data_IF_672410871146
#
_entry.id   IF_672410871146
#
_cell.length_a   1.000
_cell.length_b   1.000
_cell.length_c   1.000
_cell.angle_alpha   90.00
_cell.angle_beta   90.00
_cell.angle_gamma   90.00
#
_symmetry.space_group_name_H-M   'P 1'
#
loop_
_entity.id
_entity.type
_entity.pdbx_description
1 polymer ?
#
# COMPACT_ATOMS: atom_id res chain seq x y z
N UNK A 1 47.22 84.27 26.08
CA UNK A 1 47.49 85.51 27.07
C UNK A 1 46.34 85.99 27.37
N UNK A 2 45.68 86.16 28.53
CA UNK A 2 44.70 86.42 29.36
C UNK A 2 43.12 85.73 29.29
N UNK A 3 42.51 85.52 30.17
CA UNK A 3 42.33 85.25 31.63
C UNK A 3 42.01 84.57 31.87
N UNK A 4 41.51 83.02 32.61
CA UNK A 4 41.46 82.95 33.68
C UNK A 4 40.48 84.13 34.92
N UNK A 5 39.50 83.91 35.34
CA UNK A 5 38.82 84.56 36.80
C UNK A 5 37.55 83.50 36.79
N UNK A 6 37.40 82.04 37.74
CA UNK A 6 36.07 82.26 37.87
C UNK A 6 36.12 81.53 39.46
N UNK A 7 35.54 82.69 40.45
CA UNK A 7 35.62 82.22 41.76
C UNK A 7 35.03 81.16 41.73
N UNK A 8 35.50 80.34 42.81
CA UNK A 8 35.32 79.38 44.09
C UNK A 8 34.52 80.12 44.99
N UNK A 9 32.91 79.88 45.23
CA UNK A 9 32.74 80.33 46.18
C UNK A 9 31.81 79.24 46.83
N UNK A 10 32.31 78.81 47.99
CA UNK A 10 31.65 77.32 48.88
C UNK A 10 30.72 78.04 49.57
N UNK A 11 29.61 77.97 49.19
CA UNK A 11 28.32 78.19 50.08
C UNK A 11 27.86 77.02 50.66
N UNK A 12 28.04 76.58 51.61
CA UNK A 12 27.73 75.38 52.95
C UNK A 12 26.30 75.92 52.73
N UNK A 13 25.48 74.79 52.37
CA UNK A 13 24.03 74.59 52.32
C UNK A 13 23.70 73.90 53.46
N UNK A 14 23.31 74.45 54.68
CA UNK A 14 22.81 74.03 55.44
C UNK A 14 21.85 72.96 55.46
N UNK A 15 22.24 71.57 56.24
CA UNK A 15 21.46 70.47 56.24
C UNK A 15 19.84 70.65 57.00
N UNK A 16 19.18 71.22 56.54
CA UNK A 16 17.78 71.64 56.96
C UNK A 16 16.93 69.96 56.98
N UNK A 17 17.22 69.15 57.48
CA UNK A 17 16.20 68.47 58.00
C UNK A 17 14.45 68.82 58.01
N UNK A 18 14.33 69.11 56.67
CA UNK A 18 12.26 69.35 56.57
C UNK A 18 12.31 67.98 55.99
N UNK A 19 11.37 67.36 57.07
CA UNK A 19 10.20 66.57 57.06
C UNK A 19 8.95 66.89 56.45
N UNK A 20 9.08 67.46 55.51
CA UNK A 20 7.99 67.68 54.34
C UNK A 20 6.90 66.48 54.12
N UNK A 21 5.73 66.99 54.69
CA UNK A 21 4.56 66.14 54.01
C UNK A 21 4.59 66.37 52.51
N UNK A 22 4.90 65.24 52.31
CA UNK A 22 5.10 65.31 50.38
C UNK A 22 3.39 64.77 50.10
N UNK A 23 2.97 65.45 49.53
CA UNK A 23 1.20 65.54 49.05
C UNK A 23 1.27 64.13 48.22
N UNK A 24 0.02 63.21 48.60
CA UNK A 24 0.00 62.26 47.35
C UNK A 24 0.18 62.76 45.96
N UNK A 25 0.02 63.66 45.53
CA UNK A 25 0.37 64.63 44.03
C UNK A 25 1.90 64.56 43.81
N UNK A 26 2.70 64.21 44.72
CA UNK A 26 4.05 64.68 44.67
C UNK A 26 4.68 63.15 44.43
N UNK A 27 4.00 62.01 44.71
CA UNK A 27 4.08 60.92 44.88
C UNK A 27 3.86 60.51 43.21
N UNK A 28 2.65 60.43 43.04
CA UNK A 28 2.04 60.17 41.42
C UNK A 28 2.77 61.09 40.63
N UNK A 29 3.36 62.50 40.81
CA UNK A 29 3.97 62.53 39.87
C UNK A 29 5.21 61.76 39.36
N UNK A 30 5.92 61.81 40.83
CA UNK A 30 7.55 61.17 40.71
C UNK A 30 7.37 59.61 40.01
N UNK A 31 6.29 59.01 40.36
CA UNK A 31 5.93 57.85 39.52
C UNK A 31 5.56 57.76 38.23
N UNK A 32 5.39 58.88 37.93
CA UNK A 32 4.54 59.19 36.46
C UNK A 32 5.68 59.35 35.97
N UNK A 33 6.35 60.37 36.16
CA UNK A 33 7.51 60.70 35.66
C UNK A 33 8.76 59.44 34.81
N UNK A 34 8.97 58.66 36.25
CA UNK A 34 9.77 57.81 36.14
C UNK A 34 9.41 56.75 34.80
N UNK A 35 8.23 56.25 34.80
CA UNK A 35 7.07 56.01 33.36
C UNK A 35 7.72 56.80 32.34
N UNK A 36 7.33 57.77 32.06
CA UNK A 36 7.84 58.65 30.78
C UNK A 36 9.17 59.14 30.37
N UNK A 37 9.93 58.27 31.54
CA UNK A 37 11.61 58.22 31.57
C UNK A 37 12.01 56.81 30.77
N UNK A 38 10.74 56.03 30.74
CA UNK A 38 11.10 54.67 30.36
C UNK A 38 12.19 53.91 31.51
N UNK A 39 11.59 54.42 32.57
CA UNK A 39 12.49 53.42 33.95
C UNK A 39 11.68 52.78 35.30
N UNK A 40 10.97 51.79 34.32
CA UNK A 40 9.68 50.94 35.31
C UNK A 40 10.61 50.27 36.10
N UNK A 41 11.42 50.09 36.39
CA UNK A 41 12.13 49.73 37.87
C UNK A 41 12.13 50.50 38.66
N UNK A 42 12.42 52.24 38.53
CA UNK A 42 12.73 53.66 39.16
C UNK A 42 11.21 53.67 39.73
N UNK A 43 9.94 53.91 38.70
CA UNK A 43 8.83 53.59 38.65
C UNK A 43 7.81 52.90 39.79
N UNK A 44 8.34 51.37 40.02
CA UNK A 44 8.08 50.39 41.13
C UNK A 44 8.61 50.65 42.09
N UNK A 45 9.81 50.97 42.27
CA UNK A 45 10.42 51.57 43.15
C UNK A 45 9.63 52.20 44.22
N UNK A 46 9.62 53.46 43.61
CA UNK A 46 9.11 54.71 43.83
C UNK A 46 7.02 54.63 44.25
N UNK A 47 6.57 53.54 43.63
CA UNK A 47 5.36 53.28 44.17
C UNK A 47 5.57 52.67 45.17
N UNK A 48 6.45 51.60 45.85
CA UNK A 48 6.17 50.29 46.40
C UNK A 48 6.54 51.70 47.57
N UNK A 49 7.85 52.16 47.54
CA UNK A 49 7.91 53.21 48.46
C UNK A 49 6.72 54.25 49.35
N UNK A 50 6.06 54.53 48.27
CA UNK A 50 4.83 55.22 48.73
C UNK A 50 3.65 54.61 49.63
N UNK A 51 3.52 53.49 48.81
CA UNK A 51 2.17 52.35 49.62
C UNK A 51 3.23 52.08 50.74
N UNK A 52 4.33 51.89 50.74
CA UNK A 52 4.69 51.17 52.18
C UNK A 52 4.72 52.37 52.86
N UNK A 53 4.69 53.77 53.03
CA UNK A 53 4.48 54.88 53.80
C UNK A 53 3.83 54.91 54.83
N UNK A 54 4.00 54.66 56.03
CA UNK A 54 3.36 54.83 57.29
C UNK A 54 2.48 56.22 57.57
N UNK A 55 3.19 57.58 56.77
CA UNK A 55 2.14 58.39 56.85
C UNK A 55 1.18 58.71 55.93
N UNK A 56 0.86 58.12 55.00
CA UNK A 56 -0.26 57.93 54.26
C UNK A 56 -1.75 56.95 54.64
N UNK A 57 -2.40 57.54 54.69
CA UNK A 57 -4.19 56.95 55.43
C UNK A 57 -3.89 55.48 54.41
N UNK A 58 -4.80 54.55 54.54
CA UNK A 58 -5.65 53.78 53.17
C UNK A 58 -6.08 54.37 52.21
N UNK A 59 -6.63 55.93 52.25
CA UNK A 59 -7.51 56.45 51.50
C UNK A 59 -6.84 56.58 50.48
N UNK A 60 -5.60 57.86 50.91
CA UNK A 60 -4.59 58.67 49.96
C UNK A 60 -4.09 57.24 49.49
N UNK A 61 -3.53 56.06 49.97
CA UNK A 61 -3.23 54.75 49.03
C UNK A 61 -3.95 54.21 47.97
N UNK A 62 -5.09 54.04 48.07
CA UNK A 62 -6.13 53.82 47.28
C UNK A 62 -6.14 54.57 45.89
N UNK A 63 -6.34 56.69 46.57
CA UNK A 63 -6.02 57.19 45.76
C UNK A 63 -4.85 57.24 44.95
N UNK A 64 -3.57 56.76 45.41
CA UNK A 64 -2.22 56.80 44.71
C UNK A 64 -2.84 55.39 43.61
N UNK A 65 -2.82 54.59 44.18
CA UNK A 65 -3.58 53.03 42.66
C UNK A 65 -4.13 53.27 42.23
N UNK A 66 -5.74 54.38 42.28
CA UNK A 66 -6.31 54.33 41.52
C UNK A 66 -5.87 55.92 40.77
N UNK A 67 -5.05 56.60 40.64
CA UNK A 67 -4.17 57.57 39.70
C UNK A 67 -2.99 56.71 38.43
N UNK A 68 -2.49 55.78 39.32
CA UNK A 68 -1.03 55.39 38.99
C UNK A 68 -1.75 54.18 37.60
N UNK A 69 -2.48 53.14 38.34
CA UNK A 69 -2.74 52.16 37.21
C UNK A 69 -3.41 52.40 36.23
N UNK A 70 -3.90 53.26 35.66
CA UNK A 70 -4.23 53.98 34.44
C UNK A 70 -3.06 54.72 33.37
N UNK A 71 -1.95 54.94 34.28
CA UNK A 71 -0.86 55.57 33.91
C UNK A 71 0.24 54.02 32.89
N UNK A 72 0.46 53.46 34.04
CA UNK A 72 0.77 51.80 33.46
C UNK A 72 0.18 51.10 33.28
N UNK A 73 -1.14 50.91 32.68
CA UNK A 73 -1.52 50.23 31.68
C UNK A 73 -1.36 51.37 30.14
N UNK A 74 -1.79 52.40 30.12
CA UNK A 74 -0.97 53.30 28.66
C UNK A 74 0.23 53.18 28.19
N UNK A 75 0.88 52.76 29.24
CA UNK A 75 2.76 52.78 28.86
C UNK A 75 2.94 50.73 28.29
N UNK A 76 2.15 50.35 29.31
CA UNK A 76 2.14 48.88 29.24
C UNK A 76 1.55 48.69 26.72
N UNK A 77 0.39 49.28 27.34
CA UNK A 77 -0.21 49.53 25.83
C UNK A 77 0.98 49.97 24.72
N UNK A 78 1.43 50.99 24.96
CA UNK A 78 2.67 51.66 24.00
C UNK A 78 3.61 50.94 24.09
N UNK A 79 4.33 50.23 24.83
CA UNK A 79 5.31 49.41 24.62
C UNK A 79 4.77 48.08 24.00
N UNK A 80 3.55 47.20 23.92
CA UNK A 80 3.36 46.35 23.33
C UNK A 80 2.47 46.59 22.05
N UNK A 81 2.24 47.91 21.51
CA UNK A 81 1.98 48.20 20.52
C UNK A 81 2.99 48.49 19.36
N UNK A 82 3.57 49.28 20.02
CA UNK A 82 5.26 49.63 19.39
C UNK A 82 6.15 48.11 18.63
N UNK A 83 6.27 47.41 20.07
CA UNK A 83 6.32 46.34 19.66
C UNK A 83 5.70 45.40 18.42
N UNK A 84 4.63 45.30 18.61
CA UNK A 84 3.71 44.91 17.45
C UNK A 84 4.10 45.29 16.58
N UNK A 85 4.56 46.54 15.95
CA UNK A 85 4.31 47.35 14.73
C UNK A 85 5.83 47.81 14.35
N UNK A 86 6.39 47.40 15.24
CA UNK A 86 8.08 48.16 14.58
C UNK A 86 9.31 46.89 15.04
N UNK A 87 8.96 45.91 15.46
CA UNK A 87 9.08 44.36 15.29
C UNK A 87 10.67 44.14 16.34
N UNK A 88 10.72 44.55 17.68
CA UNK A 88 11.40 45.05 18.43
C UNK A 88 12.02 43.09 19.39
N UNK A 89 12.54 43.26 19.97
CA UNK A 89 13.51 42.16 20.30
C UNK A 89 12.20 41.67 21.20
N UNK A 90 11.96 40.50 21.04
CA UNK A 90 10.90 39.69 21.95
C UNK A 90 10.94 39.53 23.02
N UNK A 91 12.38 38.99 23.62
CA UNK A 91 13.10 38.57 25.23
C UNK A 91 12.85 39.71 25.84
N UNK A 92 13.37 41.05 25.27
CA UNK A 92 13.38 42.46 25.79
C UNK A 92 12.43 43.08 26.49
N UNK A 93 11.47 42.98 25.13
CA UNK A 93 9.95 43.25 25.91
C UNK A 93 9.32 42.61 26.83
N UNK A 94 9.22 41.59 26.64
CA UNK A 94 8.66 40.33 27.71
C UNK A 94 9.08 40.94 28.79
N UNK A 95 10.93 40.69 29.00
CA UNK A 95 11.15 40.92 30.26
C UNK A 95 10.88 42.48 30.90
N UNK A 96 10.82 43.57 29.68
CA UNK A 96 10.07 45.04 30.60
C UNK A 96 9.08 44.75 31.32
N UNK A 97 8.08 44.13 30.39
CA UNK A 97 6.65 44.16 31.07
C UNK A 97 6.61 43.05 31.76
N UNK A 98 7.22 42.24 32.46
CA UNK A 98 7.27 41.41 34.00
C UNK A 98 7.66 42.10 34.62
N UNK A 99 8.69 43.46 34.01
CA UNK A 99 8.90 44.60 35.84
C UNK A 99 7.79 45.14 36.06
N UNK A 100 6.89 45.36 35.35
CA UNK A 100 5.65 45.83 35.50
C UNK A 100 4.65 44.63 36.24
N UNK A 101 4.77 43.47 36.65
CA UNK A 101 4.42 42.64 37.34
C UNK A 101 4.92 42.76 38.86
N UNK A 102 5.68 43.32 39.31
CA UNK A 102 6.40 43.58 40.88
C UNK A 102 5.06 45.24 41.23
N UNK A 103 4.68 45.85 40.39
CA UNK A 103 3.94 46.85 41.17
C UNK A 103 2.74 45.82 41.84
N UNK A 104 2.36 44.45 42.20
CA UNK A 104 1.25 43.58 42.88
C UNK A 104 -0.55 44.31 42.90
N UNK A 105 -0.57 45.28 41.71
CA UNK A 105 -1.82 45.45 41.70
C UNK A 105 -2.51 44.74 40.67
N UNK A 106 -3.57 44.03 41.10
CA UNK A 106 -4.32 42.50 40.28
C UNK A 106 -4.33 42.56 39.19
N UNK A 107 -5.27 44.07 39.09
CA UNK A 107 -5.56 44.64 37.79
C UNK A 107 -4.50 45.08 36.49
N UNK A 108 -3.09 45.58 36.84
CA UNK A 108 -2.30 45.24 36.05
C UNK A 108 -1.20 44.13 36.40
N UNK A 109 -1.27 43.31 36.98
CA UNK A 109 -0.27 41.66 36.69
C UNK A 109 -1.23 41.12 35.60
N UNK A 110 -3.02 40.88 35.46
CA UNK A 110 -3.45 40.21 34.83
C UNK A 110 -3.04 40.76 33.32
N UNK A 111 -3.58 42.39 33.58
CA UNK A 111 -3.37 43.01 32.18
C UNK A 111 -1.94 42.65 31.59
N UNK A 112 -0.80 42.63 32.43
CA UNK A 112 0.62 42.27 31.71
C UNK A 112 0.45 40.75 31.61
N UNK A 113 0.11 39.72 31.72
CA UNK A 113 -0.25 38.51 31.61
C UNK A 113 -0.49 38.38 30.24
N UNK A 114 -2.01 39.52 29.70
CA UNK A 114 -2.75 39.34 28.58
C UNK A 114 -2.29 40.33 26.94
N UNK A 115 -0.76 40.98 27.97
CA UNK A 115 0.12 41.64 26.88
C UNK A 115 1.43 40.59 26.69
N UNK A 116 1.55 39.85 27.67
CA UNK A 116 2.56 39.22 27.13
C UNK A 116 2.31 37.77 26.34
N UNK A 117 0.63 37.47 26.52
CA UNK A 117 0.07 36.59 25.68
C UNK A 117 0.15 37.17 24.24
N UNK A 118 -0.61 38.29 24.18
CA UNK A 118 -0.03 38.68 22.69
C UNK A 118 0.81 38.78 21.88
N UNK A 119 1.97 39.57 22.50
CA UNK A 119 3.29 39.68 21.69
C UNK A 119 3.81 37.89 21.64
N UNK A 120 3.39 37.07 23.08
CA UNK A 120 4.19 35.32 22.20
C UNK A 120 3.28 34.90 20.82
N UNK A 121 1.90 35.25 21.13
CA UNK A 121 0.86 35.34 19.38
C UNK A 121 1.45 35.62 18.43
N UNK A 122 1.70 36.97 18.55
CA UNK A 122 2.66 37.32 17.70
C UNK A 122 3.85 36.98 16.89
N UNK A 123 4.98 36.57 18.13
CA UNK A 123 6.08 36.22 18.18
C UNK A 123 6.16 34.56 16.91
N UNK A 124 5.14 33.41 17.35
CA UNK A 124 4.93 32.71 16.89
C UNK A 124 4.43 32.60 15.67
N UNK A 125 3.36 33.60 15.59
CA UNK A 125 2.60 33.71 13.60
C UNK A 125 4.08 34.15 12.90
N UNK A 126 4.69 35.03 13.48
CA UNK A 126 5.82 35.28 12.39
C UNK A 126 6.67 34.31 12.43
N UNK A 127 7.04 33.85 13.17
CA UNK A 127 8.20 32.46 13.44
C UNK A 127 7.30 31.79 12.19
N UNK A 128 6.12 30.87 12.18
CA UNK A 128 5.48 30.09 11.30
C UNK A 128 5.48 30.30 10.33
N UNK A 129 5.07 32.14 9.85
CA UNK A 129 5.20 33.03 8.37
C UNK A 129 7.04 32.41 7.75
N UNK A 130 7.62 32.88 8.40
CA UNK A 130 9.08 32.66 8.22
C UNK A 130 9.32 31.61 7.51
N UNK A 131 8.90 30.44 8.67
CA UNK A 131 9.73 28.82 8.24
C UNK A 131 8.70 28.45 7.45
N UNK A 132 7.21 28.78 6.90
CA UNK A 132 6.60 28.71 5.80
C UNK A 132 6.83 29.26 4.63
N UNK A 133 7.43 30.43 4.05
CA UNK A 133 8.14 30.39 3.21
C UNK A 133 9.22 29.99 3.19
N UNK A 134 9.85 29.85 3.70
CA UNK A 134 11.68 29.05 3.42
C UNK A 134 11.04 27.74 3.53
N UNK A 135 10.16 27.19 3.75
CA UNK A 135 9.84 25.74 3.01
C UNK A 135 9.57 25.77 1.71
N UNK A 136 8.62 26.57 1.28
CA UNK A 136 8.01 27.18 -0.11
C UNK A 136 9.15 27.46 -1.04
N UNK A 137 10.40 28.06 -0.33
CA UNK A 137 11.43 28.25 -1.40
C UNK A 137 12.55 27.04 -1.60
N UNK A 138 12.42 26.28 -0.29
CA UNK A 138 12.86 24.72 -0.66
C UNK A 138 12.10 23.75 -1.21
N UNK A 139 10.91 24.20 -2.00
CA UNK A 139 10.16 23.05 -2.50
C UNK A 139 9.64 21.90 -1.72
N UNK A 140 9.74 22.53 -0.75
CA UNK A 140 8.33 21.49 0.50
C UNK A 140 7.47 22.22 0.58
N UNK A 141 6.69 21.95 -0.31
CA UNK A 141 5.41 22.33 -0.72
C UNK A 141 4.12 21.97 0.39
N UNK A 142 4.48 21.00 0.98
CA UNK A 142 3.26 20.48 1.73
C UNK A 142 3.93 20.64 3.16
N UNK A 143 5.01 20.70 3.45
CA UNK A 143 5.02 21.32 4.61
C UNK A 143 5.32 22.82 5.07
N UNK A 144 5.38 23.77 3.61
CA UNK A 144 5.14 25.02 3.76
C UNK A 144 3.74 25.17 4.10
N UNK A 145 2.86 24.91 3.64
CA UNK A 145 1.50 24.50 3.27
C UNK A 145 0.88 24.32 5.35
N UNK A 146 1.18 23.38 5.46
CA UNK A 146 1.01 22.76 6.74
C UNK A 146 1.21 23.63 7.80
N UNK A 147 2.28 24.51 7.54
CA UNK A 147 3.30 25.40 8.66
C UNK A 147 2.28 26.74 8.63
N UNK A 148 2.21 27.07 7.31
CA UNK A 148 1.45 28.60 6.82
C UNK A 148 -0.26 28.14 7.70
N UNK A 149 -0.42 27.49 7.71
CA UNK A 149 -1.95 26.90 8.16
C UNK A 149 -2.13 27.20 9.55
N UNK A 150 -1.10 27.11 10.23
CA UNK A 150 -0.78 27.30 11.50
C UNK A 150 -0.84 28.65 12.33
N UNK A 151 -0.45 29.56 11.30
CA UNK A 151 -0.42 31.02 11.63
C UNK A 151 -1.90 31.75 12.45
N UNK A 152 -1.64 32.23 13.19
CA UNK A 152 -3.19 32.51 14.10
C UNK A 152 -3.88 33.48 13.31
N UNK A 153 -4.82 33.66 13.56
CA UNK A 153 -6.11 33.65 12.79
C UNK A 153 -6.47 35.15 13.80
N UNK A 154 -5.98 35.70 14.60
CA UNK A 154 -5.59 37.04 15.04
C UNK A 154 -4.77 37.99 14.77
N UNK A 155 -3.78 37.51 14.01
CA UNK A 155 -2.32 38.11 13.69
C UNK A 155 -2.84 39.02 12.03
N UNK A 156 -2.13 39.77 12.53
CA UNK A 156 -1.78 40.77 11.11
C UNK A 156 -1.09 39.29 10.11
N UNK A 157 -0.12 38.45 10.63
CA UNK A 157 1.13 38.04 9.64
C UNK A 157 -0.26 37.10 8.87
N UNK A 158 -1.79 36.69 9.74
CA UNK A 158 -2.51 35.51 8.85
C UNK A 158 -2.72 35.87 7.60
N UNK A 159 -3.56 37.43 6.93
CA UNK A 159 -3.41 37.33 5.76
C UNK A 159 -2.57 37.15 5.06
N UNK A 160 -0.86 37.81 5.16
CA UNK A 160 -0.21 37.61 4.51
C UNK A 160 0.43 35.52 4.27
N UNK A 161 -0.11 34.79 4.95
CA UNK A 161 -0.03 33.40 5.40
C UNK A 161 -1.04 33.01 4.28
N UNK A 162 -1.88 33.50 4.37
CA UNK A 162 -2.88 32.77 3.37
C UNK A 162 -2.96 33.36 2.26
N UNK A 163 -2.68 34.28 2.07
CA UNK A 163 -2.14 34.74 -0.02
C UNK A 163 -1.10 34.00 0.11
N UNK A 164 0.00 33.35 0.59
CA UNK A 164 1.21 32.51 0.54
C UNK A 164 1.19 31.44 0.26
N UNK A 165 0.34 30.99 0.76
CA UNK A 165 -0.59 29.13 0.65
C UNK A 165 -1.31 29.25 -0.43
N UNK A 166 -2.02 30.36 -1.17
CA UNK A 166 -2.59 30.07 -2.56
C UNK A 166 -1.97 30.14 -3.63
N UNK A 167 -0.31 31.08 -3.49
CA UNK A 167 0.40 31.20 -4.84
C UNK A 167 1.37 29.41 -4.15
N UNK A 168 1.84 29.31 -2.91
CA UNK A 168 2.22 27.72 -3.03
C UNK A 168 1.82 27.06 -3.74
N UNK A 169 0.31 26.70 -3.33
CA UNK A 169 -0.50 25.95 -3.98
C UNK A 169 -0.92 25.93 -5.64
N UNK A 170 -0.73 27.10 -6.34
CA UNK A 170 -0.59 27.25 -7.40
C UNK A 170 0.99 26.63 -8.44
N UNK A 171 1.84 26.76 -7.70
CA UNK A 171 3.24 26.85 -7.76
C UNK A 171 3.09 24.81 -7.93
N UNK A 172 2.74 24.55 -6.87
CA UNK A 172 2.63 23.32 -6.35
C UNK A 172 2.17 22.14 -7.35
N UNK A 173 0.73 22.78 -7.75
CA UNK A 173 0.10 22.26 -8.70
C UNK A 173 0.83 22.52 -10.30
N UNK A 174 1.38 23.19 -10.35
CA UNK A 174 2.05 23.59 -12.13
C UNK A 174 3.55 22.53 -11.95
N UNK A 175 3.97 22.65 -10.91
CA UNK A 175 5.61 21.62 -11.26
C UNK A 175 4.96 20.39 -10.63
N UNK A 176 3.92 20.08 -10.00
CA UNK A 176 3.49 18.55 -10.07
C UNK A 176 2.89 17.97 -11.21
N UNK A 177 2.05 18.68 -11.80
CA UNK A 177 1.94 18.49 -13.41
C UNK A 177 3.15 18.32 -14.11
N UNK A 178 3.72 19.25 -14.26
CA UNK A 178 4.83 18.92 -15.23
C UNK A 178 5.76 17.31 -14.87
N UNK A 179 6.35 17.49 -13.66
CA UNK A 179 6.70 16.47 -13.26
C UNK A 179 6.08 14.79 -13.52
N UNK A 180 5.11 15.28 -13.37
CA UNK A 180 3.91 13.78 -13.67
C UNK A 180 3.87 13.49 -14.80
N UNK A 181 3.77 14.50 -16.12
CA UNK A 181 3.90 14.88 -17.37
C UNK A 181 4.82 14.14 -17.91
N UNK A 182 6.34 14.25 -17.30
CA UNK A 182 7.56 14.19 -17.53
C UNK A 182 7.83 12.41 -17.21
N UNK A 183 7.15 12.26 -16.12
CA UNK A 183 7.06 10.69 -15.41
C UNK A 183 6.43 10.04 -16.49
N UNK A 184 4.85 10.40 -16.63
CA UNK A 184 4.35 9.72 -17.75
C UNK A 184 4.73 9.26 -19.36
N UNK A 185 5.36 10.12 -19.97
CA UNK A 185 5.93 10.40 -20.96
C UNK A 185 7.55 9.14 -21.32
N UNK A 186 8.04 8.87 -20.15
CA UNK A 186 9.18 7.97 -19.74
C UNK A 186 8.53 7.13 -19.26
N UNK A 187 7.42 6.69 -19.38
CA UNK A 187 6.85 5.00 -19.09
C UNK A 187 6.55 4.64 -17.44
N UNK A 188 6.83 5.36 -17.06
CA UNK A 188 6.77 4.77 -15.10
C UNK A 188 5.29 5.74 -15.22
N UNK A 189 4.26 5.22 -15.63
CA UNK A 189 3.10 5.28 -15.29
C UNK A 189 2.47 5.19 -13.86
N UNK A 190 3.25 4.24 -12.79
CA UNK A 190 2.76 4.30 -11.26
C UNK A 190 3.04 5.15 -10.49
N UNK A 191 4.18 5.72 -11.14
CA UNK A 191 4.89 7.10 -10.21
C UNK A 191 4.13 8.16 -11.48
N UNK A 192 3.77 8.61 -12.00
CA UNK A 192 2.90 9.59 -12.29
C UNK A 192 1.44 9.69 -12.01
N UNK A 193 0.68 8.60 -12.31
CA UNK A 193 -0.38 8.25 -11.02
C UNK A 193 -0.66 8.51 -10.05
N UNK A 194 0.63 8.05 -9.09
CA UNK A 194 0.69 8.85 -7.76
C UNK A 194 1.26 9.76 -7.35
N UNK A 195 1.50 10.38 -8.62
CA UNK A 195 2.10 12.45 -8.08
C UNK A 195 0.63 12.59 -8.40
N UNK A 196 -0.29 12.76 -9.24
CA UNK A 196 -1.64 13.13 -9.42
C UNK A 196 -2.78 12.93 -8.45
N UNK A 197 -2.38 11.94 -7.99
CA UNK A 197 -3.39 11.00 -6.97
C UNK A 197 -3.18 12.52 -5.62
N UNK A 198 -1.47 12.11 -5.09
CA UNK A 198 -1.66 13.25 -4.62
C UNK A 198 -1.61 14.69 -4.34
N UNK A 199 -1.49 14.95 -5.29
CA UNK A 199 -1.86 16.34 -5.46
C UNK A 199 -3.77 16.67 -5.10
N UNK A 200 -4.75 15.34 -5.09
CA UNK A 200 -6.17 14.80 -5.14
C UNK A 200 -6.20 15.26 -3.63
N UNK A 201 -5.38 15.39 -2.54
CA UNK A 201 -5.32 15.82 -0.95
C UNK A 201 -5.51 16.83 -0.86
N UNK A 202 -5.09 18.27 -1.59
CA UNK A 202 -4.88 19.47 -1.40
C UNK A 202 -6.25 20.18 -2.47
N UNK A 203 -6.92 18.78 -3.68
CA UNK A 203 -7.32 20.00 -4.64
C UNK A 203 -8.36 18.58 -5.10
N UNK A 204 -9.12 18.41 -3.79
CA UNK A 204 -10.53 17.40 -4.02
C UNK A 204 -11.51 17.40 -4.69
N UNK A 205 -11.77 18.87 -5.24
CA UNK A 205 -12.90 19.20 -6.52
C UNK A 205 -12.29 19.72 -7.49
N UNK A 206 -11.23 18.86 -8.31
CA UNK A 206 -10.20 19.61 -9.33
C UNK A 206 -10.95 18.72 -10.34
N UNK A 207 -11.82 19.16 -11.67
CA UNK A 207 -12.38 18.47 -13.19
C UNK A 207 -10.71 18.19 -13.96
N UNK A 208 -10.33 19.32 -13.63
CA UNK A 208 -8.73 18.98 -14.54
C UNK A 208 -8.27 18.17 -14.28
N UNK A 209 -7.31 18.07 -12.99
CA UNK A 209 -7.03 16.83 -12.07
C UNK A 209 -7.30 15.51 -12.38
N UNK A 210 -8.94 15.61 -12.44
CA UNK A 210 -9.59 14.38 -12.26
C UNK A 210 -9.10 13.69 -13.80
N UNK A 211 -9.69 14.43 -14.42
CA UNK A 211 -9.05 13.91 -16.30
C UNK A 211 -7.96 13.52 -16.32
N UNK A 212 -6.67 14.40 -15.99
CA UNK A 212 -5.19 13.88 -16.24
C UNK A 212 -5.07 12.49 -15.69
N UNK A 213 -5.57 12.22 -14.22
CA UNK A 213 -5.58 11.17 -13.71
C UNK A 213 -6.21 9.47 -14.64
N UNK A 214 -7.35 10.31 -15.04
CA UNK A 214 -8.01 9.33 -15.81
C UNK A 214 -7.30 8.91 -16.96
N UNK A 215 -7.28 9.72 -17.99
CA UNK A 215 -6.46 9.59 -19.00
C UNK A 215 -5.31 8.64 -18.85
N UNK A 216 -4.06 9.47 -17.77
CA UNK A 216 -2.83 8.62 -17.34
C UNK A 216 -2.92 7.13 -17.08
N UNK A 217 -3.99 6.72 -16.88
CA UNK A 217 -4.84 5.26 -16.12
C UNK A 217 -5.12 4.43 -17.54
N UNK A 218 -6.04 5.42 -18.13
CA UNK A 218 -6.36 4.45 -19.37
C UNK A 218 -5.19 3.95 -20.25
N UNK A 219 -4.58 5.37 -20.24
CA UNK A 219 -3.24 4.82 -21.19
C UNK A 219 -2.14 3.83 -20.56
N UNK A 220 -2.20 3.61 -19.35
CA UNK A 220 -1.52 2.77 -18.37
C UNK A 220 -1.76 1.45 -18.57
N UNK A 221 -3.67 1.07 -18.71
CA UNK A 221 -4.17 0.05 -18.83
C UNK A 221 -3.71 -0.30 -20.00
N UNK A 222 -3.92 0.37 -21.82
CA UNK A 222 -4.16 0.11 -22.65
C UNK A 222 -2.36 -0.44 -23.01
N UNK A 223 -1.53 0.35 -22.63
CA UNK A 223 -0.23 -0.21 -22.54
C UNK A 223 -0.04 -1.23 -22.20
N UNK A 224 -0.09 -2.08 -20.81
CA UNK A 224 -0.09 -2.99 -20.56
C UNK A 224 -0.78 -4.37 -20.72
N UNK A 225 -2.08 -4.24 -21.37
CA UNK A 225 -2.51 -4.79 -22.00
C UNK A 225 -2.12 -5.62 -23.38
N UNK A 226 -1.38 -4.49 -24.19
CA UNK A 226 -0.97 -4.98 -25.72
C UNK A 226 0.53 -5.26 -25.21
N UNK A 227 1.32 -5.05 -23.97
CA UNK A 227 2.43 -5.79 -23.59
C UNK A 227 1.81 -7.23 -23.48
N UNK A 228 1.13 -7.37 -22.46
CA UNK A 228 0.52 -8.77 -22.52
C UNK A 228 -0.09 -9.72 -23.03
N UNK A 229 -0.84 -9.01 -24.31
CA UNK A 229 -1.15 -9.66 -25.32
C UNK A 229 0.09 -10.04 -25.95
N UNK A 230 1.32 -9.21 -26.95
CA UNK A 230 2.70 -9.54 -27.28
C UNK A 230 3.46 -11.16 -27.01
N UNK A 231 3.24 -10.97 -25.22
CA UNK A 231 3.57 -11.65 -24.43
C UNK A 231 3.27 -13.43 -24.81
N UNK A 232 1.70 -13.14 -24.30
CA UNK A 232 0.96 -14.38 -24.25
C UNK A 232 1.02 -14.64 -26.17
N UNK A 233 1.07 -14.00 -27.32
CA UNK A 233 1.99 -14.66 -28.58
C UNK A 233 2.67 -15.19 -28.57
N UNK A 234 3.54 -14.83 -28.06
CA UNK A 234 5.23 -15.49 -27.57
C UNK A 234 5.17 -16.55 -26.74
N UNK A 235 3.64 -16.83 -26.11
CA UNK A 235 4.08 -18.28 -25.36
C UNK A 235 4.61 -17.90 -24.14
N UNK A 236 4.97 -16.42 -23.67
CA UNK A 236 4.97 -16.34 -22.29
C UNK A 236 4.58 -15.94 -21.00
N UNK A 237 3.18 -16.97 -21.19
CA UNK A 237 1.95 -16.47 -20.21
C UNK A 237 2.42 -15.99 -18.66
N UNK A 238 3.53 -16.28 -18.04
CA UNK A 238 3.98 -15.64 -16.91
C UNK A 238 4.26 -14.21 -16.68
N UNK A 239 5.01 -13.98 -18.17
CA UNK A 239 5.50 -12.73 -18.07
C UNK A 239 3.92 -11.50 -18.39
N UNK A 240 2.79 -12.45 -19.11
CA UNK A 240 2.05 -11.93 -19.81
C UNK A 240 0.83 -11.57 -18.62
N UNK A 241 0.73 -12.45 -17.39
CA UNK A 241 -0.05 -12.22 -16.15
C UNK A 241 0.37 -11.25 -15.29
N UNK A 242 1.78 -11.45 -15.34
CA UNK A 242 2.67 -10.42 -14.65
C UNK A 242 2.42 -9.03 -15.05
N UNK A 243 2.41 -8.83 -16.15
CA UNK A 243 1.79 -7.59 -17.06
C UNK A 243 0.20 -7.41 -16.14
N UNK A 244 -0.65 -8.02 -16.18
CA UNK A 244 -1.86 -7.75 -16.04
C UNK A 244 -2.41 -7.74 -14.30
N UNK A 245 -1.26 -8.37 -13.84
CA UNK A 245 -1.07 -8.00 -12.08
C UNK A 245 -0.66 -6.44 -11.88
N UNK A 246 0.03 -6.09 -12.55
CA UNK A 246 0.40 -4.60 -12.70
C UNK A 246 -0.82 -3.52 -12.63
N UNK A 247 -1.63 -3.70 -13.63
CA UNK A 247 -2.88 -3.04 -13.58
C UNK A 247 -3.36 -2.83 -12.32
N UNK A 248 -3.40 -4.53 -11.88
CA UNK A 248 -4.72 -4.65 -10.71
C UNK A 248 -3.78 -3.81 -9.24
N UNK A 249 -2.52 -4.14 -9.37
CA UNK A 249 -1.57 -3.68 -8.19
C UNK A 249 -1.64 -1.95 -8.21
N UNK A 250 -2.43 -1.26 -9.16
CA UNK A 250 -2.55 0.47 -9.25
C UNK A 250 -4.10 0.60 -8.89
N UNK A 251 -4.73 0.08 -9.98
CA UNK A 251 -6.37 0.62 -9.93
C UNK A 251 -7.52 -0.28 -9.90
N UNK A 252 -7.02 -1.53 -9.54
CA UNK A 252 -7.61 -2.69 -9.26
C UNK A 252 -8.12 -3.45 -10.15
N UNK A 253 -9.12 -4.63 -10.06
CA UNK A 253 -9.78 -5.38 -11.11
C UNK A 253 -10.37 -4.67 -12.23
N UNK A 254 -10.12 -5.15 -13.11
CA UNK A 254 -10.23 -4.16 -14.63
C UNK A 254 -11.30 -5.36 -15.61
N UNK A 255 -12.42 -4.76 -15.75
CA UNK A 255 -13.11 -6.07 -17.28
C UNK A 255 -12.33 -6.35 -17.74
N UNK A 256 -10.99 -5.53 -18.54
CA UNK A 256 -10.46 -5.86 -19.60
C UNK A 256 -9.26 -6.67 -19.34
N UNK A 257 -8.70 -6.76 -18.11
CA UNK A 257 -7.77 -7.73 -17.77
C UNK A 257 -8.22 -9.02 -17.30
N UNK A 258 -9.36 -9.09 -16.15
CA UNK A 258 -10.63 -10.29 -16.28
C UNK A 258 -10.24 -11.02 -17.59
N UNK A 259 -11.07 -10.42 -18.50
CA UNK A 259 -11.46 -10.92 -19.95
C UNK A 259 -9.87 -11.30 -20.63
N UNK A 260 -9.37 -10.67 -20.07
CA UNK A 260 -7.27 -11.30 -20.67
C UNK A 260 -6.95 -12.66 -20.24
N UNK A 261 -7.05 -12.63 -18.69
CA UNK A 261 -6.53 -13.51 -17.80
C UNK A 261 -7.15 -14.73 -18.37
N UNK A 262 -8.77 -15.08 -18.65
CA UNK A 262 -9.57 -16.13 -19.75
C UNK A 262 -8.96 -16.35 -20.61
N UNK A 263 -8.86 -15.88 -21.64
CA UNK A 263 -8.18 -15.83 -23.20
C UNK A 263 -6.71 -16.40 -23.17
N UNK A 264 -5.85 -16.08 -22.29
CA UNK A 264 -5.02 -16.68 -21.94
C UNK A 264 -4.61 -17.93 -21.18
N UNK A 265 -5.64 -18.43 -20.60
CA UNK A 265 -6.13 -19.86 -19.51
C UNK A 265 -6.40 -20.47 -20.82
N UNK A 266 -7.14 -20.25 -21.86
CA UNK A 266 -7.06 -21.03 -22.80
C UNK A 266 -6.19 -21.21 -23.86
N UNK A 267 -5.46 -20.26 -24.24
CA UNK A 267 -4.07 -20.59 -25.46
C UNK A 267 -3.20 -21.05 -24.11
N UNK A 268 -2.90 -20.74 -23.46
CA UNK A 268 -1.82 -21.79 -22.58
C UNK A 268 -2.06 -23.23 -22.29
N UNK A 269 -3.44 -23.23 -22.19
CA UNK A 269 -4.25 -25.20 -22.04
C UNK A 269 -3.41 -25.52 -23.47
N UNK A 270 -3.76 -24.61 -24.76
CA UNK A 270 -3.68 -25.14 -26.08
C UNK A 270 -2.02 -25.69 -26.20
N UNK A 271 -1.63 -24.45 -25.90
CA UNK A 271 0.02 -24.48 -25.71
C UNK A 271 0.88 -25.60 -25.60
N UNK A 272 0.47 -25.75 -23.82
CA UNK A 272 1.11 -26.77 -23.46
C UNK A 272 0.75 -28.29 -24.04
N UNK A 273 -0.62 -28.36 -24.29
CA UNK A 273 -1.34 -29.60 -25.23
C UNK A 273 -0.18 -30.12 -26.55
N UNK A 274 0.03 -29.24 -27.26
CA UNK A 274 0.86 -28.98 -28.31
C UNK A 274 2.26 -29.53 -27.76
N UNK A 275 3.08 -28.51 -26.95
CA UNK A 275 4.52 -28.87 -26.84
C UNK A 275 4.72 -30.00 -26.40
N UNK A 276 3.67 -30.69 -25.45
CA UNK A 276 3.97 -32.33 -24.45
C UNK A 276 4.09 -33.25 -25.58
N UNK A 277 2.52 -32.68 -26.92
CA UNK A 277 2.37 -33.98 -27.48
C UNK A 277 3.51 -33.89 -28.79
N UNK A 278 4.52 -32.85 -29.12
CA UNK A 278 5.60 -33.00 -29.61
C UNK A 278 6.45 -33.44 -29.19
N UNK A 279 6.98 -33.18 -27.57
CA UNK A 279 7.86 -33.97 -26.54
C UNK A 279 7.68 -35.29 -26.60
N UNK A 280 6.26 -35.86 -26.83
CA UNK A 280 6.54 -37.62 -26.88
C UNK A 280 6.11 -37.94 -28.11
N UNK A 281 6.25 -37.32 -29.52
CA UNK A 281 5.62 -37.82 -30.10
C UNK A 281 6.84 -38.86 -30.98
N UNK A 282 7.98 -39.31 -30.73
CA UNK A 282 8.65 -40.42 -30.75
C UNK A 282 8.42 -41.76 -30.16
N UNK A 283 7.52 -41.49 -29.10
CA UNK A 283 6.91 -42.35 -28.06
C UNK A 283 5.53 -42.81 -28.10
N UNK A 284 4.96 -42.22 -28.76
CA UNK A 284 3.45 -42.26 -29.31
C UNK A 284 3.21 -42.37 -30.74
N UNK A 285 1.94 -42.97 -30.59
CA UNK A 285 0.99 -42.64 -31.96
C UNK A 285 -0.24 -41.99 -31.38
N UNK A 286 -0.41 -40.99 -32.45
CA UNK A 286 -1.52 -40.16 -32.52
C UNK A 286 -2.79 -40.45 -33.22
N UNK A 287 -3.86 -39.69 -33.00
CA UNK A 287 -4.86 -39.91 -33.71
C UNK A 287 -5.90 -38.58 -32.71
N UNK A 288 -6.21 -37.32 -33.78
CA UNK A 288 -7.28 -36.59 -33.31
C UNK A 288 -8.70 -36.87 -34.06
N UNK A 289 -9.51 -36.64 -33.03
CA UNK A 289 -10.87 -36.91 -33.39
C UNK A 289 -11.45 -35.74 -33.47
N UNK A 290 -11.99 -34.65 -34.66
CA UNK A 290 -12.52 -33.51 -34.69
C UNK A 290 -13.56 -33.64 -34.64
N UNK A 291 -14.52 -34.39 -33.97
CA UNK A 291 -15.91 -34.56 -33.71
C UNK A 291 -16.26 -34.10 -32.19
N UNK A 292 -15.18 -34.48 -31.47
CA UNK A 292 -15.05 -34.22 -29.95
C UNK A 292 -13.70 -33.47 -29.77
N UNK A 293 -13.21 -33.37 -30.47
CA UNK A 293 -12.03 -32.20 -30.02
C UNK A 293 -11.07 -32.99 -29.12
N UNK A 294 -10.65 -34.21 -29.44
CA UNK A 294 -9.88 -34.78 -28.59
C UNK A 294 -8.90 -35.37 -29.50
N UNK A 295 -7.70 -35.41 -28.90
CA UNK A 295 -6.01 -36.32 -29.53
C UNK A 295 -5.77 -37.53 -28.39
N UNK A 296 -6.15 -38.47 -28.84
CA UNK A 296 -6.28 -39.80 -28.48
C UNK A 296 -4.22 -40.04 -28.53
N UNK A 297 -3.34 -40.62 -27.40
CA UNK A 297 -1.92 -40.99 -27.59
C UNK A 297 -2.00 -42.37 -27.10
N UNK A 298 -1.25 -42.83 -28.07
CA UNK A 298 -1.09 -44.76 -27.23
C UNK A 298 0.29 -44.85 -27.63
N UNK A 299 0.70 -45.59 -27.36
CA UNK A 299 2.24 -46.30 -27.21
C UNK A 299 3.01 -46.49 -28.45
N UNK A 300 3.93 -46.18 -28.60
CA UNK A 300 4.61 -46.15 -30.15
C UNK A 300 4.25 -47.78 -31.21
N UNK A 301 3.38 -47.37 -32.43
CA UNK A 301 3.08 -48.27 -33.23
C UNK A 301 1.81 -49.19 -32.99
N UNK A 302 1.11 -48.25 -31.94
CA UNK A 302 -0.07 -49.30 -31.73
C UNK A 302 -1.10 -47.99 -32.36
N UNK A 303 -2.08 -48.66 -32.60
CA UNK A 303 -3.52 -47.95 -33.65
C UNK A 303 -3.83 -47.13 -32.41
N UNK A 304 -4.00 -45.88 -32.69
CA UNK A 304 -4.42 -45.02 -31.52
C UNK A 304 -6.21 -44.67 -31.77
N UNK A 305 -6.55 -45.50 -33.34
CA UNK A 305 -8.59 -44.82 -33.58
C UNK A 305 -9.09 -46.14 -33.22
N UNK A 306 -8.43 -47.45 -32.81
CA UNK A 306 -8.80 -49.11 -32.51
C UNK A 306 -8.27 -49.73 -31.84
N UNK A 307 -8.91 -49.60 -30.61
CA UNK A 307 -8.05 -50.78 -29.45
C UNK A 307 -8.14 -52.65 -30.53
N UNK A 308 -6.48 -52.48 -30.56
CA UNK A 308 -6.30 -53.73 -30.83
C UNK A 308 -6.21 -55.32 -29.99
N UNK A 309 -7.51 -55.37 -29.36
CA UNK A 309 -7.86 -56.38 -28.87
C UNK A 309 -7.78 -57.90 -29.44
N UNK A 310 -6.94 -58.84 -29.19
CA UNK A 310 -6.78 -60.54 -30.07
C UNK A 310 -8.11 -60.93 -29.23
N UNK A 311 -8.52 -62.02 -29.68
CA UNK A 311 -9.59 -63.20 -29.28
C UNK A 311 -8.64 -63.66 -28.30
N UNK A 312 -9.05 -64.21 -26.94
CA UNK A 312 -8.32 -65.19 -26.13
C UNK A 312 -7.59 -64.84 -25.55
N UNK A 313 -7.11 -63.03 -25.33
CA UNK A 313 -5.81 -62.64 -24.82
C UNK A 313 -6.17 -61.79 -23.91
N UNK A 314 -5.44 -61.71 -23.18
CA UNK A 314 -5.56 -60.64 -21.67
C UNK A 314 -4.45 -59.75 -21.67
N UNK A 315 -5.05 -58.07 -21.69
CA UNK A 315 -4.66 -57.13 -21.98
C UNK A 315 -4.58 -56.10 -20.63
N UNK A 316 -3.62 -55.57 -21.14
CA UNK A 316 -3.20 -53.77 -19.78
C UNK A 316 -3.04 -53.19 -20.93
N UNK A 317 -4.05 -52.37 -21.69
CA UNK A 317 -3.62 -51.35 -22.67
C UNK A 317 -3.91 -49.66 -22.03
N UNK A 318 -2.91 -49.01 -21.76
CA UNK A 318 -3.21 -47.61 -21.56
C UNK A 318 -3.20 -47.08 -22.91
N UNK A 319 -4.01 -45.68 -22.61
CA UNK A 319 -4.42 -44.99 -23.88
C UNK A 319 -4.40 -43.50 -23.10
N UNK A 320 -4.14 -41.87 -23.56
CA UNK A 320 -4.54 -40.77 -23.03
C UNK A 320 -5.20 -40.45 -23.68
N UNK A 321 -6.12 -39.81 -23.60
CA UNK A 321 -7.39 -38.84 -23.92
C UNK A 321 -7.11 -37.57 -23.86
N UNK A 322 -6.56 -36.93 -24.40
CA UNK A 322 -6.54 -35.51 -24.22
C UNK A 322 -7.53 -34.65 -24.64
N UNK A 323 -8.80 -33.68 -24.35
CA UNK A 323 -9.53 -32.99 -24.88
C UNK A 323 -9.79 -31.54 -24.30
N UNK A 324 -10.61 -31.14 -24.64
CA UNK A 324 -10.63 -29.68 -24.48
C UNK A 324 -10.96 -29.20 -23.01
N UNK A 325 -11.73 -30.15 -22.45
CA UNK A 325 -11.93 -30.05 -20.51
C UNK A 325 -10.89 -30.83 -19.78
N UNK A 326 -11.07 -32.08 -20.46
CA UNK A 326 -10.39 -33.36 -19.59
C UNK A 326 -8.82 -33.97 -20.09
N UNK A 327 -8.26 -34.29 -19.23
CA UNK A 327 -7.14 -35.19 -20.04
C UNK A 327 -7.61 -36.43 -19.07
N UNK A 328 -8.02 -37.79 -19.71
CA UNK A 328 -7.92 -39.21 -19.42
C UNK A 328 -7.12 -40.27 -19.66
N UNK A 329 -6.70 -40.98 -18.82
CA UNK A 329 -6.02 -42.03 -18.64
C UNK A 329 -6.78 -43.18 -18.67
N UNK A 330 -7.06 -43.39 -20.18
CA UNK A 330 -7.55 -44.93 -20.59
C UNK A 330 -6.81 -46.01 -20.56
N UNK A 331 -7.65 -47.06 -19.27
CA UNK A 331 -6.99 -48.21 -19.30
C UNK A 331 -7.84 -49.47 -19.66
N UNK A 332 -7.67 -49.97 -20.45
CA UNK A 332 -7.94 -50.92 -21.08
C UNK A 332 -7.63 -52.66 -20.58
N UNK A 333 -8.78 -53.28 -19.92
CA UNK A 333 -8.71 -54.42 -19.46
C UNK A 333 -9.36 -55.33 -19.89
N UNK A 334 -9.15 -55.98 -20.87
CA UNK A 334 -10.09 -57.41 -21.15
C UNK A 334 -9.73 -58.69 -21.37
N UNK A 335 -10.76 -59.57 -22.13
CA UNK A 335 -10.56 -60.60 -21.96
C UNK A 335 -11.98 -60.91 -23.43
N UNK A 336 -11.28 -61.67 -24.51
CA UNK A 336 -11.86 -62.54 -25.51
C UNK A 336 -12.79 -63.61 -25.51
N UNK A 337 -13.47 -63.79 -25.00
CA UNK A 337 -14.40 -65.04 -25.50
C UNK A 337 -16.11 -65.06 -24.83
N UNK A 338 -17.28 -64.71 -25.81
CA UNK A 338 -18.30 -64.69 -25.38
C UNK A 338 -19.02 -65.62 -23.85
N UNK A 339 -18.56 -66.26 -23.82
CA UNK A 339 -18.92 -67.68 -22.51
C UNK A 339 -18.34 -67.43 -21.40
N UNK A 340 -17.27 -66.91 -21.43
CA UNK A 340 -16.82 -66.76 -19.60
C UNK A 340 -16.36 -64.89 -20.04
N UNK A 341 -17.09 -63.90 -19.67
CA UNK A 341 -17.79 -62.79 -19.58
C UNK A 341 -16.64 -62.63 -17.73
N UNK A 342 -15.63 -62.21 -17.99
CA UNK A 342 -15.25 -61.03 -16.58
C UNK A 342 -15.09 -59.75 -16.56
N UNK A 343 -16.04 -59.38 -15.49
CA UNK A 343 -15.95 -57.89 -15.19
C UNK A 343 -14.93 -57.62 -14.79
N UNK A 344 -14.45 -56.08 -14.55
CA UNK A 344 -13.44 -55.36 -14.40
C UNK A 344 -13.47 -55.54 -13.27
N UNK A 345 -14.82 -55.24 -12.58
CA UNK A 345 -14.95 -55.46 -10.74
C UNK A 345 -14.04 -56.22 -10.07
N UNK A 346 -14.04 -57.43 -10.53
CA UNK A 346 -13.26 -58.87 -9.89
C UNK A 346 -12.00 -58.91 -11.02
N UNK A 347 -11.11 -57.92 -10.91
CA UNK A 347 -10.00 -57.14 -11.16
C UNK A 347 -8.97 -57.63 -10.18
N UNK A 348 -8.10 -57.95 -9.54
CA UNK A 348 -7.18 -57.73 -8.24
C UNK A 348 -5.94 -57.63 -9.05
N UNK A 349 -4.70 -56.97 -8.56
CA UNK A 349 -3.11 -56.39 -8.53
C UNK A 349 -3.19 -56.99 -7.64
N UNK A 350 -1.91 -58.23 -7.49
CA UNK A 350 -0.51 -58.86 -7.18
C UNK A 350 0.90 -58.08 -7.33
N UNK A 351 1.12 -57.27 -6.33
CA UNK A 351 2.95 -56.76 -6.57
C UNK A 351 3.71 -57.08 -5.54
N UNK A 352 4.69 -57.91 -6.35
CA UNK A 352 5.92 -58.32 -5.76
C UNK A 352 5.31 -59.82 -4.64
N UNK A 353 6.19 -59.48 -3.45
CA UNK A 353 5.50 -60.20 -2.53
C UNK A 353 4.35 -59.52 -1.49
N UNK A 354 3.63 -58.63 -1.88
CA UNK A 354 2.45 -57.71 -1.57
C UNK A 354 1.28 -58.99 -1.35
N UNK A 355 -0.20 -58.69 -0.49
CA UNK A 355 -1.06 -59.34 -0.99
C UNK A 355 -2.09 -58.00 -1.99
N UNK A 356 -3.10 -59.39 -2.72
CA UNK A 356 -3.36 -58.93 -3.90
C UNK A 356 -4.54 -58.19 -3.35
N UNK A 357 -4.57 -56.81 -4.21
CA UNK A 357 -6.07 -55.81 -3.68
C UNK A 357 -6.76 -55.96 -4.86
N UNK A 358 -7.79 -55.30 -4.45
CA UNK A 358 -8.64 -54.64 -5.29
C UNK A 358 -8.49 -53.53 -6.21
N UNK A 359 -8.71 -53.44 -7.53
CA UNK A 359 -8.40 -52.71 -8.41
C UNK A 359 -9.28 -51.32 -8.47
N UNK A 360 -9.89 -50.49 -7.78
CA UNK A 360 -11.11 -50.24 -7.25
C UNK A 360 -11.27 -49.07 -8.39
N UNK A 361 -12.48 -48.78 -8.40
CA UNK A 361 -13.05 -47.25 -9.85
C UNK A 361 -14.37 -47.15 -9.36
N UNK A 362 -15.03 -46.68 -10.16
CA UNK A 362 -16.30 -45.78 -9.78
C UNK A 362 -16.86 -46.43 -10.98
N UNK A 363 -18.63 -46.63 -10.76
CA UNK A 363 -19.19 -47.67 -12.15
C UNK A 363 -19.42 -46.56 -13.04
N UNK A 364 -19.29 -44.79 -12.70
CA UNK A 364 -19.15 -44.02 -13.90
C UNK A 364 -18.80 -44.24 -14.80
N UNK A 365 -17.40 -44.61 -14.40
CA UNK A 365 -15.63 -44.45 -15.19
C UNK A 365 -15.77 -45.70 -16.15
N UNK A 366 -16.89 -46.70 -15.88
CA UNK A 366 -16.53 -48.09 -16.61
C UNK A 366 -17.18 -47.77 -17.68
N UNK A 367 -16.89 -47.57 -18.92
CA UNK A 367 -17.43 -48.13 -19.91
C UNK A 367 -17.42 -49.56 -20.56
N UNK A 368 -18.45 -50.30 -21.54
CA UNK A 368 -18.50 -51.97 -21.82
C UNK A 368 -18.43 -51.65 -23.03
N UNK A 369 -17.70 -51.71 -24.10
CA UNK A 369 -18.46 -52.21 -25.65
C UNK A 369 -18.15 -53.61 -25.85
N UNK A 370 -18.87 -54.10 -26.80
CA UNK A 370 -18.69 -55.52 -27.51
C UNK A 370 -18.76 -55.44 -28.78
N UNK A 371 -18.16 -55.99 -29.53
CA UNK A 371 -17.71 -56.53 -30.82
C UNK A 371 -17.64 -57.94 -31.33
N UNK A 372 -17.52 -58.37 -32.59
CA UNK A 372 -17.43 -59.72 -32.79
C UNK A 372 -16.64 -60.64 -31.90
N UNK A 373 -15.44 -59.95 -31.87
CA UNK A 373 -14.21 -60.85 -31.06
C UNK A 373 -14.61 -60.92 -29.19
N UNK A 374 -15.61 -60.29 -28.54
CA UNK A 374 -15.72 -60.17 -27.06
C UNK A 374 -16.58 -59.09 -26.35
N UNK A 375 -16.68 -58.80 -25.30
CA UNK A 375 -17.04 -57.72 -25.01
C UNK A 375 -15.80 -57.57 -23.57
N UNK A 376 -15.59 -56.36 -23.41
CA UNK A 376 -14.16 -55.79 -22.87
C UNK A 376 -14.89 -54.36 -22.15
N UNK A 377 -14.53 -54.40 -20.73
CA UNK A 377 -14.57 -52.72 -20.28
C UNK A 377 -13.17 -52.36 -19.71
N UNK A 378 -13.18 -50.72 -20.05
CA UNK A 378 -12.25 -49.76 -19.25
C UNK A 378 -13.08 -49.17 -18.44
N UNK A 379 -11.70 -48.60 -17.71
CA UNK A 379 -11.65 -47.67 -16.70
C UNK A 379 -11.27 -46.34 -17.60
N UNK A 380 -12.05 -45.32 -17.20
CA UNK A 380 -11.46 -43.74 -17.60
C UNK A 380 -11.15 -43.45 -15.95
N UNK A 381 -9.71 -43.27 -15.97
CA UNK A 381 -8.90 -42.55 -15.11
C UNK A 381 -8.87 -40.58 -15.28
N UNK A 382 -9.49 -40.14 -14.30
CA UNK A 382 -9.28 -37.86 -14.27
C UNK A 382 -8.28 -38.13 -13.05
N UNK A 383 -7.56 -37.59 -13.12
CA UNK A 383 -6.66 -37.55 -11.77
C UNK A 383 -7.14 -36.39 -11.06
N UNK A 384 -8.32 -35.29 -11.17
CA UNK A 384 -8.79 -35.16 -10.30
C UNK A 384 -9.92 -35.79 -8.87
N UNK A 385 -10.42 -37.46 -9.94
CA UNK A 385 -11.41 -37.41 -8.65
C UNK A 385 -10.81 -39.24 -9.06
N UNK A 386 -9.31 -39.81 -9.58
CA UNK A 386 -8.69 -40.74 -9.32
C UNK A 386 -7.15 -40.90 -8.62
N UNK A 387 -7.19 -39.85 -7.54
CA UNK A 387 -5.40 -39.73 -7.59
C UNK A 387 -4.94 -41.36 -6.58
N UNK A 388 -5.61 -41.75 -6.15
CA UNK A 388 -5.41 -43.11 -5.51
C UNK A 388 -4.91 -44.17 -6.41
N UNK A 389 -5.51 -43.99 -7.73
CA UNK A 389 -4.98 -45.09 -8.99
C UNK A 389 -4.35 -44.99 -9.87
N UNK A 390 -3.83 -43.78 -9.74
CA UNK A 390 -2.59 -42.64 -10.23
C UNK A 390 -1.43 -43.51 -9.69
N UNK A 391 -1.61 -43.08 -8.27
CA UNK A 391 -0.21 -43.32 -6.98
C UNK A 391 -0.22 -45.43 -7.09
N UNK A 392 -1.06 -45.69 -7.54
CA UNK A 392 -1.43 -47.47 -7.62
C UNK A 392 -0.55 -48.02 -8.87
N UNK A 393 -0.95 -47.17 -10.43
CA UNK A 393 -0.08 -47.73 -11.67
C UNK A 393 1.40 -46.69 -11.17
N UNK A 394 2.06 -45.81 -10.78
CA UNK A 394 3.11 -45.08 -10.34
C UNK A 394 3.49 -47.21 -9.20
N UNK A 395 3.04 -47.44 -8.45
CA UNK A 395 3.56 -48.49 -8.12
C UNK A 395 3.71 -49.97 -9.11
N UNK A 396 3.00 -50.06 -9.41
CA UNK A 396 2.68 -51.24 -10.38
C UNK A 396 3.62 -50.70 -11.66
N UNK A 397 4.36 -49.79 -11.99
CA UNK A 397 4.91 -49.15 -12.99
C UNK A 397 6.65 -49.47 -12.52
N UNK A 398 6.76 -49.26 -11.34
CA UNK A 398 7.87 -49.21 -10.37
C UNK A 398 8.33 -50.77 -9.77
N UNK A 399 7.68 -51.69 -9.53
CA UNK A 399 7.61 -53.01 -9.18
C UNK A 399 8.81 -53.85 -9.85
N UNK A 400 9.09 -54.79 -9.27
CA UNK A 400 9.88 -55.91 -10.11
C UNK A 400 8.76 -57.16 -10.64
N UNK A 401 7.86 -57.16 -10.04
CA UNK A 401 6.94 -58.52 -10.35
C UNK A 401 5.20 -57.54 -10.36
N UNK A 402 4.31 -57.72 -11.62
CA UNK A 402 3.31 -57.81 -11.21
C UNK A 402 1.99 -58.31 -11.93
N UNK A 403 1.40 -58.75 -11.00
CA UNK A 403 0.11 -59.65 -11.81
C UNK A 403 -1.16 -59.53 -11.96
N UNK A 404 -1.58 -59.04 -13.15
CA UNK A 404 -3.36 -58.88 -12.30
C UNK A 404 -4.19 -60.22 -12.88
N UNK A 405 -5.13 -60.30 -11.87
CA UNK A 405 -5.36 -61.69 -12.04
C UNK A 405 -7.22 -60.73 -11.82
N UNK A 406 -8.16 -61.91 -12.88
CA UNK A 406 -8.92 -61.55 -13.41
C UNK A 406 -9.96 -62.80 -13.14
N UNK A 407 -10.70 -62.51 -11.91
CA UNK A 407 -11.65 -63.27 -11.28
C UNK A 407 -12.54 -63.84 -12.19
N UNK A 408 -12.99 -64.92 -12.54
CA UNK A 408 -13.98 -65.33 -14.12
C UNK A 408 -14.91 -66.13 -12.82
N UNK A 409 -16.24 -66.59 -13.63
CA UNK A 409 -17.49 -67.31 -13.38
C UNK A 409 -16.87 -69.04 -12.95
N UNK A 410 -16.05 -69.18 -13.98
CA UNK A 410 -15.82 -71.11 -14.20
C UNK A 410 -14.17 -70.93 -13.76
N UNK A 411 -13.38 -69.61 -13.92
CA UNK A 411 -11.67 -70.18 -13.80
C UNK A 411 -10.91 -68.28 -13.62
N UNK A 412 -10.43 -68.57 -12.90
CA UNK A 412 -9.34 -67.22 -12.44
C UNK A 412 -8.44 -67.26 -13.55
N UNK A 413 -8.19 -66.22 -14.50
CA UNK A 413 -7.47 -65.96 -15.13
C UNK A 413 -5.85 -64.91 -14.36
N UNK A 414 -4.74 -64.94 -14.21
CA UNK A 414 -3.25 -64.59 -14.27
C UNK A 414 -3.05 -63.70 -15.62
N UNK A 415 -2.84 -62.66 -15.42
CA UNK A 415 -2.04 -61.80 -16.95
C UNK A 415 -0.55 -61.32 -15.85
N UNK A 416 0.70 -61.49 -16.17
CA UNK A 416 1.77 -61.24 -15.94
C UNK A 416 2.05 -59.83 -16.68
N UNK A 417 1.91 -58.75 -16.06
CA UNK A 417 2.52 -57.38 -16.40
C UNK A 417 4.18 -58.00 -17.28
N UNK A 418 4.52 -57.42 -18.40
CA UNK A 418 5.72 -57.21 -18.91
C UNK A 418 6.53 -55.98 -18.75
N UNK A 419 8.21 -56.00 -18.64
CA UNK A 419 8.53 -54.92 -18.78
C UNK A 419 8.02 -53.49 -19.73
N UNK A 420 7.30 -54.09 -20.80
CA UNK A 420 7.06 -53.32 -22.34
C UNK A 420 5.98 -52.75 -21.21
N UNK A 421 4.69 -53.32 -21.04
CA UNK A 421 3.63 -52.60 -19.93
C UNK A 421 3.92 -51.83 -18.75
N UNK A 422 5.01 -52.08 -18.10
CA UNK A 422 4.90 -51.04 -17.44
C UNK A 422 5.58 -50.09 -17.68
N UNK A 423 6.99 -50.47 -19.12
CA UNK A 423 7.47 -48.61 -19.63
C UNK A 423 6.18 -48.02 -20.66
N UNK A 424 5.34 -48.68 -20.90
CA UNK A 424 3.62 -47.93 -21.63
C UNK A 424 2.94 -47.24 -20.37
N UNK A 425 2.82 -47.81 -19.07
CA UNK A 425 2.04 -46.98 -17.93
C UNK A 425 2.93 -46.26 -17.46
N UNK A 426 4.56 -46.19 -17.38
CA UNK A 426 5.44 -45.12 -17.27
C UNK A 426 5.24 -43.95 -17.83
N UNK A 427 5.09 -44.33 -18.99
CA UNK A 427 5.18 -42.76 -20.12
C UNK A 427 4.11 -42.66 -20.28
N UNK A 428 2.61 -42.83 -19.93
CA UNK A 428 1.61 -41.71 -19.85
C UNK A 428 1.40 -41.41 -18.49
N UNK A 429 1.72 -41.96 -17.30
CA UNK A 429 2.20 -41.22 -16.00
C UNK A 429 3.19 -39.89 -16.39
N UNK A 430 4.42 -39.85 -17.00
CA UNK A 430 5.15 -38.96 -17.14
C UNK A 430 4.52 -37.67 -17.94
N UNK A 431 3.97 -38.10 -19.21
CA UNK A 431 2.81 -37.58 -19.87
C UNK A 431 1.85 -36.67 -18.99
N UNK A 432 1.31 -37.36 -18.18
CA UNK A 432 0.63 -36.20 -17.28
C UNK A 432 0.81 -35.93 -16.17
N UNK A 433 2.02 -35.97 -15.78
CA UNK A 433 2.86 -34.49 -14.92
C UNK A 433 3.45 -33.92 -15.78
N UNK A 434 3.81 -34.23 -16.49
CA UNK A 434 4.43 -32.46 -17.57
C UNK A 434 3.54 -32.00 -17.97
N UNK A 435 2.18 -32.59 -18.25
CA UNK A 435 0.99 -31.87 -18.75
C UNK A 435 0.46 -30.53 -17.43
N UNK A 436 0.86 -30.92 -16.07
CA UNK A 436 1.15 -30.15 -14.56
C UNK A 436 -0.89 -30.54 -14.19
N UNK A 437 -1.36 -31.76 -14.18
CA UNK A 437 -2.06 -32.17 -13.98
C UNK A 437 -1.57 -32.75 -12.26
N UNK A 438 -0.25 -33.52 -12.74
CA UNK A 438 0.58 -34.32 -11.76
C UNK A 438 1.40 -33.41 -10.75
N UNK A 439 0.13 -32.37 -10.07
CA UNK A 439 0.50 -31.58 -8.88
C UNK A 439 -0.25 -31.81 -8.42
N UNK A 440 -0.52 -32.80 -7.33
CA UNK A 440 -1.14 -32.95 -5.52
C UNK A 440 -1.77 -31.10 -5.05
N UNK A 441 -2.94 -30.78 -5.53
CA UNK A 441 -3.74 -30.33 -4.55
C UNK A 441 -4.35 -30.58 -3.53
N UNK A 442 -4.12 -30.02 -2.40
CA UNK A 442 -3.55 -30.52 -0.61
C UNK A 442 -5.36 -30.91 -0.23
#
# INVERSE_FOLDING_TARGET
>A
MKNLVTHFVFTLSTLILLSGCQSVSDKVDTITAYIQEDKPRDAIDAFHSAIADEAYSQEEKNEIIKTISPIVKADIENITRYYIEEILDYESTILLLEIYKDIEIPEIVEFVDEKIEEITTVKEARELLAAGIQAAEEKDYKKAIDTLLKVDHDTNEFDLAFEQIQQIKSDYYEETLAKADEIFWNGDYKQAIFLLQDLKTYYPVNFVLDNDIEYYTEAMIQFKIEEADQLALENKFAEAYAALDYIESIVGPTELAELRIEQYGGLEHVYRKESIISTFADQTSQYYDERIDTIYLTPKNQNPRVEELLPGETYFYPRLSIGPEETVLEIVTGYGHREDWIKVQDIKIAIDSLEPFDFYYDYGDLKRKQDEYGSYEWVRLDERENGAQFRMLQTIADSETTEIIFEGYTTDKTYKLTQRDKEQIRLFLDILDTLGEGRFSY
#
